data_IF_558968462833
#
_entry.id   IF_558968462833
#
_cell.length_a   1.000
_cell.length_b   1.000
_cell.length_c   1.000
_cell.angle_alpha   90.00
_cell.angle_beta   90.00
_cell.angle_gamma   90.00
#
_symmetry.space_group_name_H-M   'P 1'
#
loop_
_entity.id
_entity.type
_entity.pdbx_description
1 polymer ?
#
# COMPACT_ATOMS: atom_id res chain seq x y z
N UNK A 1 14.98 -17.69 6.45
CA UNK A 1 13.98 -17.75 5.89
C UNK A 1 13.86 -16.42 4.45
N UNK A 2 15.10 -16.26 4.34
CA UNK A 2 15.15 -14.91 3.13
C UNK A 2 15.88 -15.07 1.98
N UNK A 3 15.17 -15.12 1.06
CA UNK A 3 15.48 -15.01 -0.22
C UNK A 3 16.48 -15.35 -1.11
N UNK A 4 16.72 -16.95 -0.77
CA UNK A 4 18.64 -17.54 -0.47
C UNK A 4 18.29 -17.71 -1.56
N UNK A 5 19.21 -17.45 -2.77
CA UNK A 5 19.70 -18.11 -4.43
C UNK A 5 20.16 -19.85 -3.85
N UNK A 6 19.31 -20.58 -4.37
CA UNK A 6 19.76 -22.38 -4.86
C UNK A 6 20.39 -22.22 -5.97
N UNK A 7 21.36 -23.76 -5.94
CA UNK A 7 21.70 -23.82 -6.83
C UNK A 7 21.09 -25.04 -7.19
N UNK A 8 20.40 -25.17 -8.90
CA UNK A 8 19.80 -26.16 -9.42
C UNK A 8 20.46 -27.73 -9.77
N UNK A 9 19.93 -28.58 -9.94
CA UNK A 9 20.83 -29.85 -10.40
C UNK A 9 21.87 -29.71 -11.20
N UNK A 10 21.66 -28.94 -12.16
CA UNK A 10 22.59 -28.52 -13.59
C UNK A 10 23.74 -27.47 -12.94
N UNK A 11 23.69 -26.81 -11.22
CA UNK A 11 24.85 -26.56 -11.03
C UNK A 11 24.30 -24.56 -11.64
N UNK A 12 23.50 -24.52 -12.06
CA UNK A 12 23.18 -22.63 -12.04
C UNK A 12 22.55 -22.62 -10.73
N UNK A 13 23.23 -21.23 -10.64
CA UNK A 13 22.57 -20.22 -9.50
C UNK A 13 21.16 -19.70 -9.78
N UNK A 14 19.97 -20.27 -9.17
CA UNK A 14 18.52 -19.94 -8.81
C UNK A 14 19.01 -18.44 -9.25
N UNK A 15 17.50 -17.56 -9.01
CA UNK A 15 17.43 -16.69 -9.03
C UNK A 15 17.89 -15.59 -7.94
N UNK A 16 18.36 -14.28 -8.08
CA UNK A 16 19.38 -13.73 -6.93
C UNK A 16 18.34 -13.03 -6.39
N UNK A 17 18.46 -12.72 -4.74
CA UNK A 17 17.97 -12.00 -3.54
C UNK A 17 17.71 -10.42 -4.61
N UNK A 18 18.31 -9.54 -4.86
CA UNK A 18 17.88 -8.88 -5.26
C UNK A 18 16.27 -8.83 -6.72
N UNK A 19 17.26 -9.74 -7.44
CA UNK A 19 16.06 -9.93 -8.78
C UNK A 19 14.38 -9.72 -7.98
N UNK A 20 14.73 -11.12 -6.80
CA UNK A 20 13.04 -11.51 -6.06
C UNK A 20 12.47 -9.99 -5.28
N UNK A 21 13.46 -9.29 -4.76
CA UNK A 21 12.98 -8.15 -4.12
C UNK A 21 12.82 -7.15 -5.24
N UNK A 22 12.87 -7.37 -6.37
CA UNK A 22 12.50 -5.91 -6.98
C UNK A 22 11.63 -6.45 -7.62
N UNK A 23 11.25 -7.78 -7.99
CA UNK A 23 10.02 -8.36 -8.63
C UNK A 23 9.11 -8.12 -7.38
N UNK A 24 9.03 -8.26 -6.01
CA UNK A 24 7.80 -8.15 -5.40
C UNK A 24 7.77 -6.25 -4.78
N UNK A 25 8.88 -5.13 -5.15
CA UNK A 25 8.71 -4.30 -5.37
C UNK A 25 7.83 -3.44 -6.47
N UNK A 26 8.21 -3.95 -7.75
CA UNK A 26 7.78 -3.74 -8.83
C UNK A 26 6.02 -3.68 -8.65
N UNK A 27 5.53 -4.96 -8.33
CA UNK A 27 4.43 -5.62 -7.90
C UNK A 27 3.20 -4.75 -6.71
N UNK A 28 4.43 -4.01 -5.56
CA UNK A 28 3.64 -3.56 -4.62
C UNK A 28 3.24 -2.06 -5.05
N UNK A 29 4.24 -1.41 -5.95
CA UNK A 29 4.33 0.05 -6.30
C UNK A 29 3.57 0.61 -7.53
N UNK A 30 3.72 -0.31 -8.24
CA UNK A 30 2.73 -0.04 -9.71
C UNK A 30 1.60 -0.75 -9.99
N UNK A 31 1.44 -1.47 -8.81
CA UNK A 31 0.45 -2.17 -8.97
C UNK A 31 0.02 -3.47 -10.42
N UNK A 32 1.58 -3.87 -10.59
CA UNK A 32 1.31 -4.36 -12.04
C UNK A 32 1.23 -5.94 -11.65
N UNK A 33 0.44 -6.69 -12.53
CA UNK A 33 0.41 -8.49 -12.31
C UNK A 33 1.78 -8.92 -12.25
N UNK A 34 1.62 -10.13 -11.67
CA UNK A 34 2.79 -10.99 -11.22
C UNK A 34 3.24 -11.53 -12.96
N UNK A 35 2.80 -12.06 -14.20
CA UNK A 35 3.17 -11.79 -15.38
C UNK A 35 3.57 -10.77 -15.92
N UNK A 36 3.46 -9.40 -15.39
CA UNK A 36 4.12 -8.06 -16.08
C UNK A 36 5.88 -8.17 -15.53
N UNK A 37 6.10 -8.54 -14.62
CA UNK A 37 7.27 -8.56 -14.00
C UNK A 37 8.32 -9.69 -14.77
N UNK A 38 7.96 -10.38 -15.65
CA UNK A 38 8.93 -10.99 -16.47
C UNK A 38 9.80 -10.25 -17.45
N UNK A 39 8.76 -9.24 -17.93
CA UNK A 39 9.31 -7.95 -18.96
C UNK A 39 10.99 -7.68 -18.52
N UNK A 40 10.62 -7.40 -17.36
CA UNK A 40 11.36 -6.83 -16.33
C UNK A 40 12.53 -7.42 -15.54
N UNK A 41 12.41 -8.36 -14.74
CA UNK A 41 13.18 -9.12 -14.03
C UNK A 41 14.01 -10.37 -14.75
N UNK A 42 12.37 -11.36 -15.58
CA UNK A 42 12.91 -12.42 -16.07
C UNK A 42 12.33 -13.54 -15.10
N UNK A 43 11.35 -13.09 -14.67
CA UNK A 43 10.97 -13.78 -13.35
C UNK A 43 9.31 -14.48 -14.09
N UNK A 44 9.06 -15.93 -13.99
CA UNK A 44 8.03 -16.33 -14.43
C UNK A 44 6.61 -16.58 -13.20
N UNK A 45 5.85 -16.11 -13.73
CA UNK A 45 4.37 -15.70 -12.57
C UNK A 45 4.43 -16.63 -11.43
N UNK A 46 4.35 -17.60 -11.55
CA UNK A 46 4.62 -18.49 -10.62
C UNK A 46 5.34 -18.19 -9.30
N UNK A 47 6.65 -17.75 -9.75
CA UNK A 47 7.58 -17.63 -8.62
C UNK A 47 7.75 -16.09 -8.38
N UNK A 48 6.98 -15.10 -9.27
CA UNK A 48 6.75 -13.59 -9.13
C UNK A 48 5.93 -13.45 -7.79
N UNK A 49 5.15 -14.28 -8.34
CA UNK A 49 3.31 -14.28 -7.23
C UNK A 49 4.12 -14.98 -5.41
N UNK A 50 5.12 -15.38 -5.42
CA UNK A 50 5.46 -16.73 -4.47
C UNK A 50 6.54 -15.46 -3.56
N UNK A 51 7.05 -14.56 -4.73
CA UNK A 51 8.38 -14.03 -4.28
C UNK A 51 7.49 -12.90 -3.36
N UNK A 52 6.44 -12.42 -3.85
CA UNK A 52 5.79 -11.46 -3.32
C UNK A 52 5.26 -11.46 -2.10
N UNK A 53 4.68 -12.86 -1.55
CA UNK A 53 4.29 -13.07 -0.25
C UNK A 53 5.52 -13.00 0.53
N UNK A 54 6.03 -13.93 0.21
CA UNK A 54 7.19 -13.91 1.32
C UNK A 54 7.76 -12.77 1.90
N UNK A 55 7.62 -11.99 0.44
CA UNK A 55 8.35 -10.37 0.49
C UNK A 55 7.21 -9.56 2.26
N UNK A 56 6.43 -9.90 1.40
CA UNK A 56 5.17 -8.86 2.33
C UNK A 56 5.12 -9.67 3.70
N UNK A 57 4.81 -10.70 3.58
CA UNK A 57 5.28 -11.88 5.03
C UNK A 57 6.05 -10.66 5.89
N UNK A 58 7.45 -10.94 4.76
CA UNK A 58 9.09 -10.45 5.62
C UNK A 58 8.62 -8.98 6.51
N UNK A 59 8.14 -8.76 5.54
CA UNK A 59 7.34 -6.70 5.79
C UNK A 59 6.72 -6.93 6.80
N UNK A 60 5.84 -7.75 7.21
CA UNK A 60 4.99 -7.32 8.42
C UNK A 60 5.63 -8.10 9.47
N UNK A 61 6.06 -9.18 9.48
CA UNK A 61 7.24 -10.14 10.29
C UNK A 61 8.17 -8.81 10.76
N UNK A 62 8.84 -8.27 10.31
CA UNK A 62 10.17 -6.95 11.00
C UNK A 62 9.41 -5.92 11.18
N UNK A 63 8.33 -4.90 10.65
CA UNK A 63 7.88 -4.14 11.17
C UNK A 63 6.11 -3.89 11.95
N UNK A 64 5.29 -4.78 11.77
CA UNK A 64 4.60 -5.23 12.23
C UNK A 64 4.03 -4.97 13.17
N UNK A 65 5.30 -5.02 14.46
CA UNK A 65 5.44 -4.68 16.04
C UNK A 65 5.08 -3.55 15.98
N UNK A 66 6.12 -2.76 15.28
CA UNK A 66 6.14 -1.26 15.43
C UNK A 66 5.03 -0.56 14.63
N UNK A 67 4.55 -1.09 13.33
CA UNK A 67 3.64 -0.21 12.47
C UNK A 67 2.27 -0.37 12.35
N UNK A 68 2.41 -2.04 12.45
CA UNK A 68 0.92 -2.33 12.35
C UNK A 68 0.28 -3.03 14.32
N UNK A 69 0.86 -2.43 14.96
CA UNK A 69 0.07 -2.67 16.43
C UNK A 69 -0.94 -1.73 16.20
N UNK A 70 -1.98 -1.71 17.31
CA UNK A 70 -2.65 -0.98 17.98
C UNK A 70 -2.01 0.18 18.34
N UNK A 71 -2.60 1.39 17.88
CA UNK A 71 -2.33 2.55 18.92
C UNK A 71 -2.34 2.97 20.24
N UNK A 72 -1.50 3.07 21.14
CA UNK A 72 -1.56 3.34 22.18
C UNK A 72 -2.43 4.58 22.46
N UNK A 73 -2.43 5.30 23.80
CA UNK A 73 -3.06 5.96 24.09
C UNK A 73 -1.77 7.55 24.09
N UNK A 74 -0.90 7.22 24.04
CA UNK A 74 0.11 8.04 23.92
C UNK A 74 0.50 8.27 22.55
N UNK A 75 0.62 7.26 22.04
CA UNK A 75 0.52 7.60 20.13
C UNK A 75 -0.44 8.67 20.08
N UNK A 76 -1.81 7.98 20.22
CA UNK A 76 -3.41 9.22 20.30
C UNK A 76 -3.12 10.44 20.11
N UNK A 77 -1.88 10.62 21.34
CA UNK A 77 -2.46 12.20 22.29
C UNK A 77 -1.02 12.64 21.23
N UNK A 78 -0.37 12.03 20.87
CA UNK A 78 1.07 12.75 19.80
C UNK A 78 0.82 13.43 18.55
N UNK A 79 0.02 12.48 18.04
CA UNK A 79 -0.96 12.59 16.98
C UNK A 79 -1.88 13.68 17.14
N UNK A 80 -2.69 13.80 17.55
CA UNK A 80 -4.07 14.82 18.22
C UNK A 80 -3.48 16.08 18.14
N UNK A 81 -2.46 16.60 18.93
CA UNK A 81 -1.09 17.15 19.71
C UNK A 81 -0.79 18.12 18.12
N UNK A 82 -0.28 17.17 17.39
CA UNK A 82 0.55 17.77 16.03
C UNK A 82 -0.48 17.61 15.52
N UNK A 83 -1.28 17.70 15.16
CA UNK A 83 -2.54 17.81 14.13
C UNK A 83 -3.22 18.83 14.67
N UNK A 84 -3.49 19.34 15.64
CA UNK A 84 -4.12 20.79 16.50
C UNK A 84 -3.20 21.44 16.18
N UNK A 85 -1.73 20.74 16.46
CA UNK A 85 -0.44 22.27 15.98
C UNK A 85 -0.45 22.60 14.62
N UNK A 86 -1.19 22.10 13.43
CA UNK A 86 -1.36 22.79 12.20
C UNK A 86 -2.67 22.83 11.90
N UNK A 87 -3.46 23.14 13.14
CA UNK A 87 -4.99 23.75 12.57
C UNK A 87 -5.97 22.67 12.34
N UNK A 88 -5.92 21.53 12.72
CA UNK A 88 -6.66 20.48 12.46
C UNK A 88 -6.61 19.52 13.67
N UNK A 89 -7.60 20.02 14.58
CA UNK A 89 -7.82 19.68 15.95
C UNK A 89 -8.70 18.72 16.04
N UNK A 90 -8.42 17.34 16.99
CA UNK A 90 -9.48 16.24 16.53
C UNK A 90 -8.94 15.07 15.58
N UNK A 91 -7.89 15.93 14.61
CA UNK A 91 -7.64 14.56 13.57
C UNK A 91 -6.64 13.62 14.11
N UNK A 92 -7.12 12.20 13.80
CA UNK A 92 -6.29 11.05 14.25
C UNK A 92 -4.97 11.09 12.86
N UNK A 93 -5.24 11.70 11.85
CA UNK A 93 -4.60 10.96 10.68
C UNK A 93 -6.22 11.09 9.12
N UNK A 94 -5.14 10.00 7.97
CA UNK A 94 -6.03 10.20 6.54
C UNK A 94 -7.30 9.21 6.86
N UNK A 95 -7.71 8.66 7.85
CA UNK A 95 -9.11 7.82 8.18
C UNK A 95 -10.27 8.52 7.83
N UNK A 96 -10.14 10.01 8.46
CA UNK A 96 -11.72 10.66 7.77
C UNK A 96 -11.91 11.02 6.42
N UNK A 97 -12.72 10.54 5.67
CA UNK A 97 -13.11 10.95 4.46
C UNK A 97 -14.07 11.58 4.15
N UNK A 98 -14.25 12.84 3.77
CA UNK A 98 -15.34 13.73 3.86
C UNK A 98 -16.23 13.20 2.25
N UNK A 99 -17.16 12.93 2.45
CA UNK A 99 -18.46 13.17 1.53
C UNK A 99 -18.97 14.47 1.18
N UNK A 100 -18.51 15.02 0.05
CA UNK A 100 -18.76 16.46 -0.05
C UNK A 100 -19.83 16.25 -1.59
N UNK A 101 -20.77 16.85 -1.10
CA UNK A 101 -22.15 16.67 -2.17
C UNK A 101 -21.64 17.50 -3.39
N UNK A 102 -21.47 17.25 -4.48
CA UNK A 102 -21.35 17.37 -6.03
C UNK A 102 -22.14 18.20 -6.48
N UNK A 103 -23.19 19.12 -6.19
CA UNK A 103 -23.84 20.14 -6.56
C UNK A 103 -24.15 20.61 -8.31
N UNK A 104 -23.27 20.45 -8.59
CA UNK A 104 -23.34 20.58 -10.49
C UNK A 104 -22.35 19.40 -11.33
N UNK A 105 -22.34 18.62 -10.55
CA UNK A 105 -21.53 17.57 -11.47
C UNK A 105 -21.97 17.26 -12.80
N UNK A 106 -20.96 17.47 -13.35
CA UNK A 106 -21.70 16.90 -15.10
C UNK A 106 -22.45 15.86 -15.32
N UNK A 107 -23.35 15.44 -16.18
CA UNK A 107 -24.19 14.26 -16.48
C UNK A 107 -23.03 13.25 -16.68
N UNK A 108 -22.06 13.17 -17.73
CA UNK A 108 -21.45 12.59 -18.31
C UNK A 108 -20.14 11.54 -17.34
N UNK A 109 -20.13 12.48 -15.87
CA UNK A 109 -19.32 11.88 -14.68
C UNK A 109 -20.07 11.59 -13.97
N UNK A 110 -21.77 12.02 -13.91
CA UNK A 110 -22.16 11.63 -12.77
C UNK A 110 -22.47 10.07 -12.15
N UNK A 111 -22.12 8.75 -13.20
CA UNK A 111 -22.25 7.66 -13.10
C UNK A 111 -20.98 7.50 -12.23
N UNK A 112 -19.79 8.00 -12.52
CA UNK A 112 -18.45 7.55 -12.20
C UNK A 112 -18.70 7.50 -10.20
N UNK A 113 -19.02 9.01 -9.93
CA UNK A 113 -19.23 9.61 -8.68
C UNK A 113 -20.53 9.56 -8.07
N UNK A 114 -21.30 9.04 -8.22
CA UNK A 114 -23.29 8.38 -7.91
C UNK A 114 -22.82 6.91 -7.02
N UNK A 115 -22.30 6.71 -5.37
CA UNK A 115 -22.43 5.61 -4.58
C UNK A 115 -23.97 5.54 -3.67
N UNK A 116 -23.48 5.03 -2.64
CA UNK A 116 -24.19 4.81 -1.39
C UNK A 116 -25.15 6.10 -1.67
N UNK A 117 -24.76 7.12 -1.16
CA UNK A 117 -25.07 8.51 -1.05
C UNK A 117 -26.30 9.11 -1.54
N UNK A 118 -26.53 8.16 -2.90
CA UNK A 118 -27.95 8.75 -3.51
C UNK A 118 -27.59 10.23 -4.18
N UNK A 119 -26.56 10.78 -4.09
CA UNK A 119 -25.96 11.68 -5.06
C UNK A 119 -24.78 11.41 -5.52
N UNK A 120 -24.77 12.62 -6.26
CA UNK A 120 -23.25 12.58 -6.55
C UNK A 120 -21.75 13.16 -5.62
N UNK A 121 -20.94 12.76 -4.98
CA UNK A 121 -20.17 12.96 -3.94
C UNK A 121 -18.64 13.14 -4.45
N UNK A 122 -17.76 13.81 -3.98
CA UNK A 122 -16.39 14.09 -4.01
C UNK A 122 -15.56 13.28 -2.40
N UNK A 123 -15.18 12.39 -2.60
CA UNK A 123 -14.33 12.21 -1.01
C UNK A 123 -13.13 12.76 -0.88
N UNK A 124 -13.02 13.48 -0.39
CA UNK A 124 -11.97 14.40 0.49
C UNK A 124 -11.08 13.41 1.14
N UNK A 125 -9.94 13.68 0.81
CA UNK A 125 -8.85 13.01 2.04
C UNK A 125 -7.84 14.16 2.53
N UNK A 126 -7.68 14.41 3.94
CA UNK A 126 -6.72 14.85 3.89
C UNK A 126 -5.52 14.18 4.88
N UNK A 127 -4.38 14.18 4.21
CA UNK A 127 -3.58 13.40 4.57
C UNK A 127 -2.83 14.32 5.91
N UNK A 128 -3.04 14.14 6.79
CA UNK A 128 -2.55 14.98 8.36
C UNK A 128 -1.26 14.15 9.06
N UNK A 129 -0.60 13.36 8.45
CA UNK A 129 0.19 12.35 8.90
C UNK A 129 1.52 12.69 9.06
N UNK A 130 2.90 12.67 9.90
CA UNK A 130 4.11 13.40 9.86
C UNK A 130 5.05 11.99 9.37
N UNK A 131 5.91 12.23 8.05
CA UNK A 131 7.09 10.78 8.10
C UNK A 131 8.16 10.89 9.43
#
# INVERSE_FOLDING_TARGET
MCFSTFQDCTGKLGLSTPQKVTAALRQLGYGVTANAVDEYVRIGETTARETLKIFASSVVSLYGPEYLRHPTAEDMRQILDKNAARGFPGCLGSLDCMHVGWKNCPTAWAGQYKGKEKGTTLVLKAVATRN
#
